data_IF_582379421586
#
_entry.id   IF_582379421586
#
_cell.length_a   1.000
_cell.length_b   1.000
_cell.length_c   1.000
_cell.angle_alpha   90.00
_cell.angle_beta   90.00
_cell.angle_gamma   90.00
#
_symmetry.space_group_name_H-M   'P 1'
#
loop_
_entity.id
_entity.type
_entity.pdbx_description
1 polymer ?
#
# COMPACT_ATOMS: atom_id res chain seq x y z
N UNK A 1 -9.81 -87.54 -10.19
CA UNK A 1 -10.27 -86.67 -10.45
C UNK A 1 -10.52 -85.58 -9.90
N UNK A 2 -10.17 -83.80 -10.21
CA UNK A 2 -10.19 -82.75 -9.92
C UNK A 2 -9.66 -82.00 -8.26
N UNK A 3 -8.80 -81.87 -8.17
CA UNK A 3 -8.38 -80.93 -7.37
C UNK A 3 -9.44 -79.16 -7.60
N UNK A 4 -9.32 -78.44 -6.33
CA UNK A 4 -9.51 -77.08 -6.22
C UNK A 4 -9.38 -76.65 -4.89
N UNK A 5 -8.75 -75.97 -4.75
CA UNK A 5 -8.02 -74.52 -4.48
C UNK A 5 -8.89 -73.85 -3.62
N UNK A 6 -7.84 -73.23 -2.34
CA UNK A 6 -8.00 -72.58 -1.54
C UNK A 6 -8.39 -71.00 -2.19
N UNK A 7 -9.50 -70.29 -1.39
CA UNK A 7 -9.72 -69.05 -2.08
C UNK A 7 -9.99 -67.98 -1.29
N UNK A 8 -8.94 -67.32 -0.60
CA UNK A 8 -8.65 -66.02 0.12
C UNK A 8 -10.01 -65.20 0.35
N UNK A 9 -10.37 -65.20 0.81
CA UNK A 9 -11.59 -64.02 1.19
C UNK A 9 -11.23 -62.28 1.57
N UNK A 10 -11.85 -61.84 0.54
CA UNK A 10 -11.01 -60.28 0.67
C UNK A 10 -12.67 -59.65 1.85
N UNK A 11 -11.39 -58.63 2.70
CA UNK A 11 -12.52 -58.01 3.81
C UNK A 11 -13.81 -56.91 2.50
N UNK A 12 -14.83 -57.02 2.91
CA UNK A 12 -16.05 -56.38 2.20
C UNK A 12 -15.49 -54.94 2.53
N UNK A 13 -15.23 -53.92 1.86
CA UNK A 13 -15.71 -52.59 2.00
C UNK A 13 -17.54 -52.15 2.60
N UNK A 14 -17.12 -51.88 3.87
CA UNK A 14 -18.96 -51.52 4.46
C UNK A 14 -18.97 -49.85 3.52
N UNK A 15 -20.04 -49.48 2.98
CA UNK A 15 -20.00 -48.31 3.03
C UNK A 15 -20.17 -47.80 3.66
N UNK A 16 -19.33 -46.56 4.22
CA UNK A 16 -19.59 -45.52 5.21
C UNK A 16 -20.72 -44.67 5.05
N UNK A 17 -21.46 -44.76 5.42
CA UNK A 17 -22.97 -44.22 5.98
C UNK A 17 -22.43 -42.72 6.32
N UNK A 18 -22.92 -42.07 5.36
CA UNK A 18 -23.45 -41.00 5.33
C UNK A 18 -22.80 -40.22 6.49
N UNK A 19 -21.96 -39.96 6.92
CA UNK A 19 -21.78 -38.13 7.62
C UNK A 19 -22.65 -36.76 7.03
N UNK A 20 -23.87 -37.00 6.76
CA UNK A 20 -24.54 -35.25 6.80
C UNK A 20 -24.94 -34.67 7.82
N UNK A 21 -24.69 -33.81 7.68
CA UNK A 21 -24.96 -32.33 8.58
C UNK A 21 -24.07 -32.01 10.00
N UNK A 22 -23.34 -31.34 9.68
CA UNK A 22 -22.54 -30.24 10.02
C UNK A 22 -22.15 -29.38 9.27
N UNK A 23 -23.09 -28.77 8.61
CA UNK A 23 -23.12 -27.81 7.91
C UNK A 23 -23.93 -26.64 7.63
N UNK A 24 -24.03 -26.23 8.16
CA UNK A 24 -24.88 -24.89 8.71
C UNK A 24 -24.91 -23.95 9.75
N UNK A 25 -24.18 -24.89 11.21
CA UNK A 25 -23.95 -23.54 12.31
C UNK A 25 -22.18 -22.98 11.75
N UNK A 26 -22.15 -21.20 11.54
CA UNK A 26 -21.02 -20.61 12.15
C UNK A 26 -20.22 -20.16 10.38
N UNK A 27 -20.95 -19.71 9.63
CA UNK A 27 -20.03 -19.15 8.43
C UNK A 27 -20.36 -17.60 9.42
N UNK A 28 -20.87 -16.63 9.71
CA UNK A 28 -21.53 -15.60 10.01
C UNK A 28 -20.78 -15.48 11.79
N UNK A 29 -20.44 -16.37 12.04
CA UNK A 29 -19.97 -16.35 13.81
C UNK A 29 -18.05 -16.45 13.43
N UNK A 30 -17.79 -17.19 12.29
CA UNK A 30 -16.23 -16.88 12.17
C UNK A 30 -15.45 -16.05 11.49
N UNK A 31 -16.82 -15.20 10.45
CA UNK A 31 -16.04 -13.94 10.13
C UNK A 31 -16.45 -12.89 11.09
N UNK A 32 -17.40 -12.82 12.08
CA UNK A 32 -17.14 -12.10 13.45
C UNK A 32 -16.37 -11.91 14.34
N UNK A 33 -15.69 -13.17 14.54
CA UNK A 33 -14.31 -14.20 15.09
C UNK A 33 -12.84 -13.21 14.19
N UNK A 34 -12.82 -13.46 12.98
CA UNK A 34 -11.62 -13.10 12.34
C UNK A 34 -12.05 -11.22 12.23
N UNK A 35 -12.68 -10.60 12.72
CA UNK A 35 -12.91 -9.10 12.03
C UNK A 35 -13.07 -8.84 13.44
N UNK A 36 -13.12 -9.32 14.58
CA UNK A 36 -12.60 -9.08 16.04
C UNK A 36 -11.43 -9.06 16.22
N UNK A 37 -10.49 -10.51 15.27
CA UNK A 37 -9.50 -10.09 15.66
C UNK A 37 -8.06 -9.82 15.24
N UNK A 38 -9.05 -9.09 13.63
CA UNK A 38 -8.38 -7.96 12.77
C UNK A 38 -8.09 -6.52 13.57
N UNK A 39 -9.16 -6.04 14.20
CA UNK A 39 -9.40 -5.20 15.30
C UNK A 39 -8.16 -5.02 16.47
N UNK A 40 -8.06 -6.49 16.88
CA UNK A 40 -7.57 -6.69 18.08
C UNK A 40 -5.49 -6.01 18.01
N UNK A 41 -5.80 -6.47 16.35
CA UNK A 41 -4.54 -6.55 15.75
C UNK A 41 -4.22 -5.00 15.79
N UNK A 42 -5.23 -4.40 14.92
CA UNK A 42 -5.19 -3.06 14.64
C UNK A 42 -4.91 -1.95 15.82
N UNK A 43 -5.88 -2.45 16.65
CA UNK A 43 -5.52 -1.63 17.82
C UNK A 43 -4.56 -1.60 18.94
N UNK A 44 -3.93 -3.10 18.94
CA UNK A 44 -1.97 -2.96 19.53
C UNK A 44 -1.43 -2.39 18.55
N UNK A 45 -1.32 -2.39 16.93
CA UNK A 45 -0.39 -1.67 16.35
C UNK A 45 -0.99 -0.04 16.37
N UNK A 46 -1.57 0.43 16.13
CA UNK A 46 -2.17 1.64 16.52
C UNK A 46 -1.89 2.77 17.77
N UNK A 47 -1.46 1.72 18.97
CA UNK A 47 -1.17 2.20 20.67
C UNK A 47 0.82 2.65 20.28
N UNK A 48 0.92 1.28 19.72
CA UNK A 48 2.38 1.50 19.38
C UNK A 48 3.32 2.47 18.08
N UNK A 49 2.32 2.32 17.46
CA UNK A 49 2.29 3.32 15.80
C UNK A 49 1.92 4.76 15.69
N UNK A 50 2.14 5.98 15.79
CA UNK A 50 0.99 7.40 15.09
C UNK A 50 0.74 6.76 13.62
N UNK A 51 -0.15 7.09 13.11
CA UNK A 51 -0.19 7.35 11.58
C UNK A 51 0.80 7.99 10.76
N UNK A 52 1.13 8.88 11.38
CA UNK A 52 2.66 9.21 10.35
C UNK A 52 3.52 9.65 11.67
N UNK A 53 4.79 9.36 11.79
CA UNK A 53 5.63 9.74 12.56
C UNK A 53 6.01 11.13 12.59
N UNK A 54 6.99 11.53 13.99
CA UNK A 54 7.60 12.78 13.32
C UNK A 54 8.79 12.18 12.37
N UNK A 55 9.52 13.62 12.41
CA UNK A 55 10.31 13.54 11.19
C UNK A 55 12.36 12.80 12.28
N UNK A 56 12.20 11.49 11.84
CA UNK A 56 13.40 11.00 12.27
C UNK A 56 15.03 10.61 11.97
N UNK A 57 16.06 10.66 12.68
CA UNK A 57 16.94 10.34 12.03
C UNK A 57 17.44 9.15 11.38
N UNK A 58 17.62 8.63 10.20
CA UNK A 58 17.69 7.40 9.70
C UNK A 58 18.18 6.53 10.02
N UNK A 59 19.33 6.64 10.87
CA UNK A 59 19.93 5.95 11.72
C UNK A 59 19.03 4.87 13.31
N UNK A 60 18.11 5.35 13.41
CA UNK A 60 17.17 4.69 14.17
C UNK A 60 16.53 3.67 13.25
N UNK A 61 16.64 3.16 11.93
CA UNK A 61 16.88 1.89 11.74
C UNK A 61 17.92 1.09 11.94
N UNK A 62 19.35 1.13 12.28
CA UNK A 62 20.36 0.36 12.87
C UNK A 62 19.64 0.15 14.36
N UNK A 63 18.85 0.09 15.31
CA UNK A 63 18.02 -0.30 16.14
C UNK A 63 17.02 -1.50 16.13
N UNK A 64 16.63 -1.42 14.69
CA UNK A 64 15.21 -2.02 14.61
C UNK A 64 15.74 -3.31 13.72
N UNK A 65 16.86 -3.30 13.36
CA UNK A 65 17.73 -5.13 13.05
C UNK A 65 18.71 -5.34 13.49
N UNK A 66 18.66 -6.80 14.10
CA UNK A 66 19.84 -7.17 14.87
C UNK A 66 21.60 -7.29 14.40
N UNK A 67 22.30 -6.92 15.21
CA UNK A 67 23.36 -5.91 14.88
C UNK A 67 23.99 -7.08 14.04
N UNK A 68 24.20 -8.42 13.99
CA UNK A 68 24.53 -9.80 13.23
C UNK A 68 23.66 -9.74 11.64
N UNK A 69 22.83 -9.06 11.29
CA UNK A 69 22.13 -9.27 10.39
C UNK A 69 22.84 -8.20 8.88
N UNK A 70 23.91 -8.95 8.94
CA UNK A 70 24.70 -8.25 8.19
C UNK A 70 24.42 -7.07 6.30
N UNK A 71 23.20 -8.24 5.93
CA UNK A 71 22.54 -7.73 4.91
C UNK A 71 22.12 -6.56 5.10
N UNK A 72 20.99 -6.47 5.96
CA UNK A 72 19.94 -5.15 6.33
C UNK A 72 21.51 -4.12 6.56
N UNK A 73 22.07 -4.74 8.13
CA UNK A 73 23.23 -3.59 8.31
C UNK A 73 23.80 -2.40 7.34
N UNK A 74 24.14 -3.15 6.19
CA UNK A 74 24.47 -3.06 4.62
C UNK A 74 23.49 -1.96 3.94
N UNK A 75 22.59 -2.54 3.57
CA UNK A 75 21.34 -1.79 2.87
C UNK A 75 21.11 -0.54 3.88
N UNK A 76 21.46 -0.75 4.96
CA UNK A 76 20.62 0.66 5.93
C UNK A 76 22.03 1.79 5.23
N UNK A 77 23.55 1.24 5.65
CA UNK A 77 24.41 2.08 5.50
C UNK A 77 24.25 2.58 3.67
N UNK A 78 23.76 2.08 3.22
CA UNK A 78 23.51 2.28 1.59
C UNK A 78 22.97 2.80 1.95
N UNK A 79 21.78 3.39 2.67
CA UNK A 79 20.49 4.16 2.42
C UNK A 79 20.44 5.75 2.80
N UNK A 80 21.93 5.76 4.15
CA UNK A 80 21.91 6.81 4.45
C UNK A 80 23.03 7.28 3.94
N UNK A 81 24.02 6.89 2.64
CA UNK A 81 24.41 7.51 1.63
C UNK A 81 23.59 8.81 0.96
N UNK A 82 22.63 8.39 0.62
CA UNK A 82 21.26 8.85 -0.07
C UNK A 82 20.54 10.10 0.67
N UNK A 83 19.98 9.01 1.90
CA UNK A 83 18.81 10.14 2.92
C UNK A 83 19.38 10.44 4.17
N UNK A 84 18.88 11.70 4.95
CA UNK A 84 19.42 11.74 6.42
C UNK A 84 18.09 11.41 7.24
N UNK A 85 16.89 11.51 6.68
CA UNK A 85 15.94 11.23 7.69
C UNK A 85 14.71 10.56 7.11
N UNK A 86 14.11 10.40 8.28
CA UNK A 86 13.25 8.93 7.82
C UNK A 86 11.42 9.26 8.82
N UNK A 87 10.40 9.42 7.75
CA UNK A 87 9.30 9.26 8.41
C UNK A 87 8.67 8.10 8.22
N UNK A 88 7.85 7.57 9.24
CA UNK A 88 7.44 6.11 9.37
C UNK A 88 5.80 6.04 9.47
N UNK A 89 5.08 5.24 8.87
CA UNK A 89 3.71 5.23 8.56
C UNK A 89 2.98 3.97 9.27
N UNK A 90 1.92 3.95 10.35
CA UNK A 90 1.18 2.51 11.27
C UNK A 90 1.10 1.80 9.34
N UNK A 91 1.47 0.21 10.09
CA UNK A 91 1.38 -0.75 9.14
C UNK A 91 0.01 -1.61 9.25
N UNK A 92 -1.01 -0.28 8.84
CA UNK A 92 -2.21 -0.94 8.74
C UNK A 92 -2.97 -1.57 7.20
N UNK A 93 -2.23 -1.19 6.55
CA UNK A 93 -2.55 -1.55 4.99
C UNK A 93 -2.45 -0.55 4.18
N UNK A 94 -2.89 0.82 4.82
CA UNK A 94 -2.92 2.10 3.80
C UNK A 94 -1.45 3.07 3.94
N UNK A 95 -0.54 2.20 4.37
CA UNK A 95 0.72 2.94 4.85
C UNK A 95 1.48 3.19 3.66
N UNK A 96 1.02 2.84 2.23
CA UNK A 96 1.64 3.72 0.87
C UNK A 96 0.72 5.02 0.49
N UNK A 97 -0.41 4.77 0.85
CA UNK A 97 -1.45 6.26 0.18
C UNK A 97 -1.01 7.25 1.08
N UNK A 98 -1.13 6.32 2.47
CA UNK A 98 -0.53 8.07 3.66
C UNK A 98 0.78 8.28 4.05
N UNK A 99 2.01 7.48 3.29
CA UNK A 99 3.47 8.24 3.11
C UNK A 99 3.03 9.19 1.69
N UNK A 100 2.32 8.56 0.48
CA UNK A 100 2.24 9.41 -0.92
C UNK A 100 1.75 10.64 -0.62
N UNK A 101 0.63 10.73 0.23
CA UNK A 101 -0.39 11.73 0.45
C UNK A 101 0.84 12.76 1.36
N UNK A 102 0.78 12.52 2.46
CA UNK A 102 2.03 13.61 3.10
C UNK A 102 3.32 13.80 2.76
N UNK A 103 3.93 12.95 2.45
CA UNK A 103 5.34 13.22 0.99
C UNK A 103 5.13 14.49 -0.06
N UNK A 104 3.87 13.97 -0.46
CA UNK A 104 3.50 15.02 -1.60
C UNK A 104 3.46 16.27 -1.07
N UNK A 105 2.35 16.45 -0.28
CA UNK A 105 1.98 17.69 0.44
C UNK A 105 2.97 18.57 0.95
N UNK A 106 3.60 17.44 2.09
CA UNK A 106 4.80 18.59 2.53
C UNK A 106 5.69 18.97 1.50
N UNK A 107 6.16 18.40 0.43
CA UNK A 107 6.64 19.01 -0.68
C UNK A 107 6.18 20.11 -1.49
N UNK A 108 4.79 20.42 -1.76
CA UNK A 108 4.25 21.39 -2.08
C UNK A 108 4.05 22.79 -1.64
N UNK A 109 4.53 22.22 -0.22
CA UNK A 109 4.68 23.76 0.28
C UNK A 109 5.70 25.15 0.01
N UNK A 110 6.31 24.28 -0.37
CA UNK A 110 7.78 24.85 -1.14
C UNK A 110 7.58 24.90 -2.50
N UNK A 111 6.61 24.82 -2.97
CA UNK A 111 6.43 24.77 -4.43
C UNK A 111 4.96 25.18 -4.80
N UNK A 112 4.96 26.66 -5.00
CA UNK A 112 3.68 27.22 -5.24
C UNK A 112 2.40 26.64 -6.52
N UNK A 113 3.86 26.69 -7.31
CA UNK A 113 3.31 26.44 -8.92
C UNK A 113 2.77 25.37 -9.02
N UNK A 114 3.48 24.18 -8.39
CA UNK A 114 3.22 23.02 -8.72
C UNK A 114 2.13 22.49 -7.45
N UNK A 115 1.77 23.30 -6.42
CA UNK A 115 0.45 23.34 -5.58
C UNK A 115 -0.51 23.56 -6.69
N UNK A 116 -0.19 24.76 -7.11
CA UNK A 116 -1.91 25.19 -8.19
C UNK A 116 -2.29 24.19 -9.40
N UNK A 117 -0.61 23.75 -9.53
CA UNK A 117 -1.31 22.54 -10.87
C UNK A 117 -1.85 21.30 -10.26
N UNK A 118 -1.20 21.11 -9.19
CA UNK A 118 -2.01 19.88 -8.58
C UNK A 118 -3.48 19.84 -7.70
N UNK A 119 -3.69 21.13 -7.28
CA UNK A 119 -4.83 21.98 -6.70
C UNK A 119 -5.91 21.45 -7.82
N UNK A 120 -5.79 21.81 -9.23
CA UNK A 120 -6.53 22.20 -10.23
C UNK A 120 -6.45 20.50 -10.93
N UNK A 121 -6.05 19.76 -10.66
CA UNK A 121 -5.89 18.22 -11.29
C UNK A 121 -7.12 17.39 -10.21
N UNK A 122 -6.75 17.82 -8.60
CA UNK A 122 -7.43 17.31 -7.81
C UNK A 122 -8.81 18.07 -7.34
N UNK A 123 -9.34 18.89 -8.10
CA UNK A 123 -10.67 19.54 -8.11
C UNK A 123 -11.41 19.04 -9.40
N UNK A 124 -10.60 18.76 -10.80
CA UNK A 124 -11.35 18.11 -11.58
C UNK A 124 -11.48 16.58 -11.47
N UNK A 125 -10.57 15.69 -10.43
CA UNK A 125 -10.60 14.26 -10.40
C UNK A 125 -11.86 13.90 -10.36
N UNK A 126 -12.92 15.10 -9.05
CA UNK A 126 -14.10 14.52 -8.82
C UNK A 126 -14.97 14.25 -9.93
N UNK A 127 -15.05 15.10 -10.88
CA UNK A 127 -15.68 15.32 -12.53
C UNK A 127 -15.38 13.94 -13.13
N UNK A 128 -14.46 13.46 -13.04
CA UNK A 128 -13.83 12.57 -14.08
C UNK A 128 -14.01 11.24 -13.07
N UNK A 129 -13.87 11.08 -11.60
CA UNK A 129 -14.50 9.97 -10.91
C UNK A 129 -16.20 10.02 -11.47
N UNK A 130 -17.16 10.77 -11.53
CA UNK A 130 -18.18 10.66 -11.58
C UNK A 130 -18.77 10.15 -12.98
N UNK A 131 -17.87 10.69 -14.10
CA UNK A 131 -17.98 10.39 -15.65
C UNK A 131 -17.67 8.97 -15.69
N UNK A 132 -17.18 8.20 -14.58
CA UNK A 132 -16.89 6.83 -14.56
C UNK A 132 -17.79 5.98 -14.41
N UNK A 133 -18.89 6.41 -13.26
CA UNK A 133 -20.05 5.59 -12.96
C UNK A 133 -19.84 5.77 -11.10
N UNK A 134 -18.62 6.49 -10.62
CA UNK A 134 -18.37 6.80 -9.23
C UNK A 134 -19.78 7.31 -8.80
N UNK A 135 -20.48 7.46 -7.38
CA UNK A 135 -21.97 7.87 -7.27
C UNK A 135 -21.21 9.21 -6.09
N UNK A 136 -21.73 10.07 -6.80
CA UNK A 136 -20.84 11.98 -6.51
C UNK A 136 -21.63 11.29 -4.73
N UNK A 137 -22.24 11.72 -4.51
CA UNK A 137 -22.56 12.33 -3.09
C UNK A 137 -22.09 10.93 -2.07
N UNK A 138 -21.48 9.52 -2.69
CA UNK A 138 -20.56 8.62 -1.61
C UNK A 138 -19.21 8.94 -1.70
N UNK A 139 -18.99 10.21 -2.68
CA UNK A 139 -16.89 10.72 -2.57
C UNK A 139 -17.25 11.82 -2.36
N UNK A 140 -17.77 12.62 -2.44
CA UNK A 140 -17.88 14.16 -2.02
C UNK A 140 -17.13 14.28 -0.52
N UNK A 141 -17.76 13.81 0.02
CA UNK A 141 -16.61 14.22 1.56
C UNK A 141 -15.22 13.77 1.69
N UNK A 142 -15.27 12.77 1.02
CA UNK A 142 -13.34 12.67 0.48
C UNK A 142 -12.88 13.37 0.14
N UNK A 143 -13.51 13.76 -1.16
CA UNK A 143 -13.13 14.65 -2.09
C UNK A 143 -12.95 15.65 -1.39
N UNK A 144 -13.69 16.64 -0.07
CA UNK A 144 -13.96 17.34 0.44
C UNK A 144 -12.35 17.81 0.94
N UNK A 145 -12.85 16.28 2.05
CA UNK A 145 -11.44 16.51 3.02
C UNK A 145 -10.38 16.43 2.13
N UNK A 146 -9.49 15.91 0.92
CA UNK A 146 -8.66 16.03 0.01
C UNK A 146 -8.37 17.40 -0.07
N UNK A 147 -9.26 18.34 -0.49
CA UNK A 147 -9.03 19.44 -0.89
C UNK A 147 -9.00 20.22 0.17
N UNK A 148 -9.15 20.31 1.63
CA UNK A 148 -9.13 21.02 2.92
C UNK A 148 -7.91 20.43 2.60
N UNK A 149 -7.28 19.43 3.20
CA UNK A 149 -5.80 19.40 3.34
C UNK A 149 -5.06 20.07 2.04
N UNK A 150 -5.22 20.16 1.06
CA UNK A 150 -4.50 20.94 -0.07
C UNK A 150 -4.43 22.39 0.34
N UNK A 151 -5.53 22.70 0.69
CA UNK A 151 -5.94 24.40 0.82
C UNK A 151 -5.24 24.42 2.19
N UNK A 152 -5.08 24.01 3.43
CA UNK A 152 -4.27 23.83 4.63
C UNK A 152 -2.69 24.07 3.77
N UNK A 153 -1.98 23.17 3.05
CA UNK A 153 -1.00 24.14 2.51
C UNK A 153 -0.65 24.97 1.72
N UNK A 154 -1.59 25.52 0.69
CA UNK A 154 -1.75 26.76 0.32
C UNK A 154 -2.03 27.94 1.46
N UNK A 155 -2.62 27.93 2.17
CA UNK A 155 -2.31 29.21 3.68
C UNK A 155 -1.24 28.77 3.81
N UNK A 156 -0.03 28.30 3.48
CA UNK A 156 1.56 27.72 4.13
C UNK A 156 1.08 27.45 5.80
N UNK A 157 1.07 26.38 5.67
CA UNK A 157 0.83 25.96 6.54
C UNK A 157 2.23 25.17 7.71
N UNK A 158 2.14 24.93 8.77
CA UNK A 158 3.68 24.45 9.48
C UNK A 158 3.31 22.64 8.67
N UNK A 159 4.63 22.46 8.51
CA UNK A 159 4.70 20.81 8.73
C UNK A 159 3.96 20.50 9.74
N UNK A 160 4.38 20.67 10.94
CA UNK A 160 3.73 20.17 12.10
C UNK A 160 2.38 20.12 12.12
N UNK A 161 1.61 21.32 12.01
CA UNK A 161 0.10 21.56 11.89
C UNK A 161 -0.17 20.48 10.74
N UNK A 162 0.16 20.34 9.36
CA UNK A 162 0.13 18.89 8.61
C UNK A 162 0.10 17.78 8.89
N UNK A 163 0.81 17.80 9.68
CA UNK A 163 1.03 16.62 10.31
C UNK A 163 0.24 16.21 11.46
N UNK A 164 -0.74 17.05 12.14
CA UNK A 164 -1.57 16.95 13.24
C UNK A 164 -2.84 16.70 12.15
N UNK A 165 -2.88 17.20 10.84
CA UNK A 165 -4.22 16.91 10.31
C UNK A 165 -3.68 15.25 9.66
N UNK A 166 -2.55 15.10 9.33
CA UNK A 166 -2.57 13.28 9.49
C UNK A 166 -2.36 12.41 10.20
N UNK A 167 -2.13 12.70 11.53
CA UNK A 167 -2.84 12.15 12.49
C UNK A 167 -3.86 12.44 13.27
N UNK A 168 -5.06 12.80 12.34
CA UNK A 168 -6.32 12.84 12.92
C UNK A 168 -7.15 11.66 12.10
N UNK A 169 -7.48 10.73 12.60
CA UNK A 169 -7.99 9.21 12.13
C UNK A 169 -8.81 9.37 10.80
N UNK A 170 -9.96 10.58 11.88
CA UNK A 170 -11.22 10.63 10.37
C UNK A 170 -10.73 10.94 9.52
N UNK A 171 -9.43 12.96 9.38
CA UNK A 171 -9.03 13.14 7.97
C UNK A 171 -7.96 11.76 7.34
N UNK A 172 -7.26 11.50 7.92
CA UNK A 172 -6.41 10.97 7.52
C UNK A 172 -6.56 9.55 6.54
N UNK A 173 -7.81 8.84 6.89
CA UNK A 173 -8.58 7.85 6.43
C UNK A 173 -9.58 8.24 5.53
N UNK A 174 -10.16 9.45 5.68
CA UNK A 174 -10.83 10.16 4.39
C UNK A 174 -9.97 10.29 3.18
N UNK A 175 -8.45 11.19 3.59
CA UNK A 175 -7.30 10.96 2.40
C UNK A 175 -7.37 9.63 1.91
N UNK A 176 -6.89 8.56 2.28
CA UNK A 176 -6.90 7.41 1.88
C UNK A 176 -7.82 6.57 1.08
N UNK A 177 -8.87 7.14 1.40
CA UNK A 177 -10.06 6.57 0.68
C UNK A 177 -10.26 7.30 -0.81
N UNK A 178 -10.10 8.37 -0.62
CA UNK A 178 -10.14 9.34 -1.72
C UNK A 178 -8.99 9.38 -2.82
N UNK A 179 -7.94 8.81 -2.01
CA UNK A 179 -6.56 8.30 -2.87
C UNK A 179 -6.43 7.03 -4.03
N UNK A 180 -7.34 5.83 -2.54
CA UNK A 180 -7.25 4.52 -3.68
C UNK A 180 -8.94 4.85 -4.50
N UNK A 181 -10.29 5.58 -4.14
CA UNK A 181 -10.72 5.92 -5.25
C UNK A 181 -10.04 6.77 -6.78
N UNK A 182 -9.28 7.45 -6.46
CA UNK A 182 -8.06 8.40 -8.19
C UNK A 182 -7.40 6.67 -7.93
N UNK A 183 -6.86 5.97 -7.55
CA UNK A 183 -6.18 4.27 -8.50
C UNK A 183 -7.19 3.86 -8.94
N UNK A 184 -8.20 3.54 -8.81
CA UNK A 184 -9.49 2.36 -9.06
C UNK A 184 -10.13 3.21 -10.51
N UNK A 185 -10.33 4.62 -10.46
CA UNK A 185 -10.46 5.25 -11.36
C UNK A 185 -9.31 5.22 -12.98
N UNK A 186 -8.15 5.73 -12.40
CA UNK A 186 -7.09 5.60 -13.56
C UNK A 186 -6.69 4.22 -13.66
N UNK A 187 -6.41 3.08 -13.06
CA UNK A 187 -6.91 1.76 -13.67
C UNK A 187 -8.23 1.10 -14.57
N UNK A 188 -9.32 1.81 -13.96
CA UNK A 188 -10.32 1.03 -14.83
C UNK A 188 -10.57 2.05 -16.31
N UNK A 189 -10.08 3.54 -16.38
CA UNK A 189 -9.79 4.50 -17.17
C UNK A 189 -8.86 3.24 -18.62
N UNK A 190 -7.58 3.35 -17.90
CA UNK A 190 -6.43 2.75 -19.12
C UNK A 190 -6.86 1.26 -18.70
N UNK A 191 -7.96 0.79 -18.25
CA UNK A 191 -7.91 -0.98 -18.27
C UNK A 191 -7.54 -1.91 -19.60
N UNK A 192 -7.43 -1.56 -20.50
CA UNK A 192 -6.66 -2.67 -21.18
C UNK A 192 -5.10 -2.46 -21.61
N UNK A 193 -4.51 -1.25 -21.04
CA UNK A 193 -2.76 -1.58 -20.70
C UNK A 193 -2.63 -2.16 -19.25
N UNK A 194 -4.11 -2.47 -18.25
CA UNK A 194 -3.69 -2.82 -16.78
C UNK A 194 -3.94 -4.45 -17.27
N UNK A 195 -4.77 -4.83 -17.80
CA UNK A 195 -5.17 -6.29 -18.04
C UNK A 195 -4.16 -7.67 -18.15
N UNK A 196 -3.10 -6.84 -18.88
CA UNK A 196 -2.15 -7.73 -18.59
C UNK A 196 -1.28 -8.04 -17.48
N UNK A 197 -1.13 -7.07 -16.13
CA UNK A 197 -0.83 -7.02 -14.91
C UNK A 197 -1.45 -8.06 -13.65
N UNK A 198 -2.61 -7.97 -14.27
CA UNK A 198 -3.89 -8.69 -13.14
C UNK A 198 -3.43 -10.35 -12.99
N UNK A 199 -2.99 -10.42 -11.92
CA UNK A 199 -3.23 -11.81 -11.71
C UNK A 199 -4.22 -12.32 -11.48
N UNK A 200 -4.88 -13.79 -11.87
CA UNK A 200 -5.99 -14.19 -11.48
C UNK A 200 -7.35 -14.73 -12.51
N UNK A 201 -6.61 -13.81 -13.64
CA UNK A 201 -8.34 -13.85 -14.57
C UNK A 201 -9.07 -13.08 -14.38
N UNK A 202 -8.95 -12.13 -13.37
CA UNK A 202 -9.85 -11.26 -13.25
C UNK A 202 -10.06 -10.06 -13.89
N UNK A 203 -11.25 -9.16 -14.21
CA UNK A 203 -11.18 -7.90 -14.65
C UNK A 203 -10.10 -7.00 -14.06
N UNK A 204 -10.20 -6.23 -14.67
CA UNK A 204 -9.55 -4.47 -14.20
C UNK A 204 -10.62 -4.32 -12.92
N UNK A 205 -11.90 -4.38 -13.25
CA UNK A 205 -13.02 -3.95 -12.53
C UNK A 205 -12.91 -4.51 -11.13
N UNK A 206 -13.15 -6.25 -11.32
CA UNK A 206 -13.02 -7.27 -10.19
C UNK A 206 -11.59 -6.67 -9.15
N UNK A 207 -10.55 -6.38 -9.87
CA UNK A 207 -9.30 -6.29 -9.67
C UNK A 207 -9.46 -4.92 -8.59
N UNK A 208 -9.62 -4.06 -9.14
CA UNK A 208 -10.03 -2.71 -8.03
C UNK A 208 -11.32 -2.74 -6.88
N UNK A 209 -11.87 -3.49 -6.49
CA UNK A 209 -13.29 -3.83 -6.16
C UNK A 209 -12.77 -4.70 -5.12
N UNK A 210 -11.57 -5.74 -5.01
CA UNK A 210 -11.30 -6.38 -4.41
C UNK A 210 -9.92 -5.89 -3.56
N UNK A 211 -9.23 -4.92 -4.16
CA UNK A 211 -7.65 -4.90 -3.83
C UNK A 211 -7.27 -3.78 -3.82
N UNK A 212 -7.95 -2.43 -4.27
CA UNK A 212 -8.06 -1.32 -4.37
C UNK A 212 -8.32 -0.49 -3.44
N UNK A 213 -9.99 -0.63 -3.81
CA UNK A 213 -11.32 -0.07 -3.38
C UNK A 213 -11.17 0.01 -1.47
N UNK A 214 -11.37 -1.30 -1.27
CA UNK A 214 -11.65 -1.40 0.06
C UNK A 214 -10.05 -0.93 0.55
N UNK A 215 -10.47 -0.05 2.05
CA UNK A 215 -9.32 -0.02 3.13
C UNK A 215 -8.89 -1.16 3.66
N UNK A 216 -7.05 -0.99 3.80
CA UNK A 216 -6.33 -2.32 4.94
C UNK A 216 -6.12 -2.83 3.87
N UNK A 217 -5.84 -2.92 2.84
CA UNK A 217 -5.84 -3.29 1.31
C UNK A 217 -3.98 -3.22 0.82
N UNK A 218 -3.65 -4.00 1.19
CA UNK A 218 -1.83 -3.83 0.36
C UNK A 218 -1.65 -3.40 -0.80
N UNK A 219 -0.78 -1.98 -1.04
CA UNK A 219 -0.85 -1.61 -2.31
C UNK A 219 0.87 -2.38 -2.58
N UNK A 220 0.80 -2.65 -4.10
CA UNK A 220 1.74 -3.19 -4.96
C UNK A 220 2.05 -2.24 -5.80
N UNK A 221 3.28 -2.77 -6.93
CA UNK A 221 3.76 -1.93 -7.95
C UNK A 221 2.45 -1.18 -8.73
N UNK A 222 1.62 -1.92 -9.16
CA UNK A 222 0.80 -1.63 -10.00
C UNK A 222 0.06 0.18 -9.23
N UNK A 223 -0.78 0.15 -7.93
CA UNK A 223 -0.84 0.53 -7.18
C UNK A 223 -0.23 2.40 -7.37
N UNK A 224 1.40 2.34 -7.39
CA UNK A 224 1.98 3.40 -6.80
C UNK A 224 1.71 4.03 -8.26
N UNK A 225 2.04 2.90 -9.58
CA UNK A 225 2.11 3.72 -11.03
C UNK A 225 0.81 4.08 -11.34
N UNK A 226 -0.58 3.60 -10.76
CA UNK A 226 -2.11 4.02 -11.02
C UNK A 226 -2.27 5.53 -10.46
N UNK A 227 -1.54 5.78 -9.21
CA UNK A 227 -1.57 6.91 -8.27
C UNK A 227 -1.16 8.04 -9.05
N UNK A 228 0.39 7.66 -9.12
CA UNK A 228 1.25 8.81 -10.07
C UNK A 228 0.95 9.35 -11.11
N UNK A 229 -0.17 8.47 -12.00
CA UNK A 229 -0.88 8.45 -13.23
C UNK A 229 -1.71 9.44 -13.15
N UNK A 230 -2.38 9.14 -12.24
CA UNK A 230 -4.25 9.99 -11.94
C UNK A 230 -3.56 11.57 -11.32
N UNK A 231 -2.26 11.39 -10.76
CA UNK A 231 -2.00 12.68 -9.97
C UNK A 231 -1.31 13.81 -10.81
N UNK A 232 -0.74 12.65 -11.96
CA UNK A 232 0.65 13.47 -13.00
C UNK A 232 1.97 14.00 -12.22
N UNK A 233 2.19 13.05 -11.25
CA UNK A 233 2.84 13.12 -9.95
C UNK A 233 4.75 12.31 -10.43
N UNK A 234 5.54 12.83 -10.15
CA UNK A 234 6.86 12.24 -10.45
C UNK A 234 6.99 11.74 -8.71
N UNK A 235 7.06 10.14 -8.60
CA UNK A 235 7.59 9.73 -6.99
C UNK A 235 8.76 9.81 -7.22
N UNK A 236 9.38 10.42 -8.01
CA UNK A 236 11.50 9.92 -8.10
C UNK A 236 12.37 10.89 -6.79
N UNK A 237 11.24 11.93 -6.14
CA UNK A 237 11.53 12.30 -5.00
C UNK A 237 11.11 12.04 -3.51
N UNK A 238 10.47 10.74 -3.53
CA UNK A 238 9.71 10.21 -2.44
C UNK A 238 10.01 8.47 -2.72
N UNK A 239 11.07 8.43 -2.06
CA UNK A 239 11.65 6.52 -1.61
C UNK A 239 10.52 6.52 -0.23
N UNK A 240 9.73 5.59 -1.12
CA UNK A 240 8.59 4.69 -0.01
C UNK A 240 9.25 3.36 0.35
N UNK A 241 10.12 3.17 1.09
CA UNK A 241 10.42 1.69 1.52
C UNK A 241 9.43 1.29 1.76
N UNK A 242 8.78 0.32 1.51
CA UNK A 242 7.40 -0.53 1.49
C UNK A 242 7.88 -1.94 2.68
N UNK A 243 9.36 -2.43 2.07
CA UNK A 243 10.03 -3.45 2.85
C UNK A 243 11.67 -3.52 1.99
N UNK A 244 12.41 -3.59 3.09
CA UNK A 244 13.59 -3.97 3.01
C UNK A 244 13.94 -5.30 2.88
N UNK A 245 14.00 -5.62 1.52
CA UNK A 245 13.90 -7.74 1.46
C UNK A 245 15.26 -7.96 1.71
N UNK A 246 15.44 -8.84 2.22
CA UNK A 246 16.34 -9.93 2.37
C UNK A 246 17.53 -10.03 1.40
N UNK A 247 16.77 -10.17 0.36
CA UNK A 247 16.86 -10.88 -1.00
C UNK A 247 18.93 -10.73 -1.10
N UNK A 248 19.48 -11.68 -1.27
CA UNK A 248 21.13 -11.43 -2.17
C UNK A 248 21.77 -11.00 -3.08
N UNK A 249 20.46 -10.47 -4.17
CA UNK A 249 20.78 -10.47 -5.40
C UNK A 249 22.25 -8.97 -5.47
N UNK A 250 23.38 -9.75 -5.98
CA UNK A 250 24.31 -9.41 -5.92
C UNK A 250 24.60 -7.85 -7.08
N UNK A 251 25.16 -6.39 -7.03
CA UNK A 251 25.51 -5.55 -7.84
C UNK A 251 24.19 -5.13 -9.30
N UNK A 252 23.13 -6.09 -8.86
CA UNK A 252 22.47 -5.32 -10.55
C UNK A 252 20.76 -4.80 -9.61
N UNK A 253 20.62 -4.74 -8.67
CA UNK A 253 19.79 -3.85 -8.19
C UNK A 253 20.21 -2.65 -7.69
N UNK A 254 20.60 -1.46 -8.34
CA UNK A 254 21.17 0.10 -7.49
C UNK A 254 20.45 0.23 -7.07
N UNK A 255 19.38 0.07 -5.99
CA UNK A 255 18.63 0.30 -5.37
C UNK A 255 18.02 -0.27 -4.27
N UNK A 256 18.83 -0.62 -2.66
CA UNK A 256 18.47 -1.18 -1.37
C UNK A 256 16.90 -1.28 -1.09
N UNK A 257 15.67 -0.52 -2.13
CA UNK A 257 14.55 -0.92 -1.83
C UNK A 257 14.16 -1.19 -3.54
N UNK A 258 13.32 -2.17 -3.52
CA UNK A 258 12.14 -2.34 -5.08
C UNK A 258 12.12 -0.56 -5.26
N UNK A 259 12.67 -0.16 -6.72
CA UNK A 259 12.57 0.94 -7.19
C UNK A 259 11.40 0.93 -7.79
N UNK A 260 10.15 1.32 -7.03
CA UNK A 260 9.08 1.76 -7.76
C UNK A 260 8.47 2.24 -9.08
N UNK A 261 9.75 2.90 -9.21
CA UNK A 261 9.93 3.49 -10.88
C UNK A 261 11.16 3.16 -11.27
N UNK A 262 12.04 2.57 -11.84
CA UNK A 262 12.54 2.93 -13.08
C UNK A 262 11.72 3.89 -14.13
N UNK A 263 12.11 4.87 -14.64
CA UNK A 263 11.77 6.07 -15.81
C UNK A 263 11.44 4.56 -17.13
N UNK A 264 10.30 4.24 -17.23
CA UNK A 264 9.99 4.02 -18.56
C UNK A 264 10.86 4.43 -19.35
N UNK A 265 11.73 3.82 -20.57
CA UNK A 265 11.15 3.94 -22.01
C UNK A 265 10.37 2.78 -22.24
N UNK A 266 9.97 2.97 -23.18
CA UNK A 266 8.74 2.23 -24.09
C UNK A 266 9.05 0.97 -24.35
N UNK A 267 9.11 -0.13 -24.03
CA UNK A 267 9.05 -1.83 -24.01
C UNK A 267 9.24 -2.78 -22.63
N UNK A 268 8.57 -3.90 -22.79
CA UNK A 268 7.74 -4.61 -21.98
C UNK A 268 8.39 -5.23 -21.08
N UNK A 269 8.73 -5.14 -19.61
CA UNK A 269 9.06 -5.79 -18.82
C UNK A 269 8.57 -6.87 -17.95
N UNK A 270 8.57 -8.35 -18.39
CA UNK A 270 7.89 -9.25 -16.86
C UNK A 270 8.36 -9.16 -15.72
N UNK A 271 7.54 -8.78 -14.48
CA UNK A 271 8.12 -9.03 -13.05
C UNK A 271 7.90 -10.45 -12.58
N UNK A 272 8.99 -10.81 -11.81
CA UNK A 272 8.28 -11.68 -10.75
C UNK A 272 7.71 -11.55 -9.38
N UNK A 273 6.74 -12.29 -9.33
CA UNK A 273 5.90 -12.49 -7.54
C UNK A 273 6.81 -13.22 -6.64
N UNK A 274 7.13 -12.54 -5.52
CA UNK A 274 8.19 -12.76 -4.46
C UNK A 274 7.09 -11.96 -2.95
N UNK A 275 5.75 -13.17 -2.71
CA UNK A 275 5.44 -12.72 -1.13
C UNK A 275 5.96 -13.40 -0.36
N UNK A 276 6.68 -12.83 1.07
CA UNK A 276 6.61 -13.40 2.18
C UNK A 276 6.54 -13.07 2.90
N UNK A 277 6.48 -13.49 3.97
CA UNK A 277 5.47 -12.83 5.42
C UNK A 277 6.47 -12.30 6.57
N UNK A 278 5.59 -11.06 6.92
CA UNK A 278 6.61 -10.44 7.68
C UNK A 278 6.14 -9.15 8.30
N UNK A 279 6.14 -8.40 9.32
CA UNK A 279 5.26 -6.93 9.39
C UNK A 279 6.22 -5.91 8.77
N UNK A 280 5.26 -5.70 7.88
CA UNK A 280 6.07 -4.53 6.81
C UNK A 280 5.55 -3.03 7.25
N UNK A 281 6.65 -2.17 8.46
CA UNK A 281 6.90 -0.82 8.80
C UNK A 281 7.12 0.01 7.17
N UNK A 282 6.28 0.10 6.84
CA UNK A 282 6.25 1.13 5.84
C UNK A 282 6.96 2.78 5.42
N UNK A 283 8.04 3.03 5.11
CA UNK A 283 8.94 3.58 5.62
C UNK A 283 9.35 4.94 4.66
N UNK A 284 8.93 6.53 5.38
CA UNK A 284 9.37 7.22 4.10
C UNK A 284 10.99 7.64 3.87
N UNK A 285 11.81 7.97 2.99
CA UNK A 285 13.02 8.41 3.05
C UNK A 285 13.25 9.56 1.93
N UNK A 286 13.92 11.07 3.03
CA UNK A 286 13.40 12.18 2.64
C UNK A 286 15.06 12.83 2.28
N UNK A 287 15.49 12.78 1.18
CA UNK A 287 16.57 13.12 0.18
C UNK A 287 17.33 14.19 1.26
N UNK A 288 18.63 14.18 0.86
CA UNK A 288 19.40 14.84 1.27
C UNK A 288 19.70 16.04 0.28
N UNK A 289 18.80 17.43 0.90
CA UNK A 289 18.92 18.89 0.28
C UNK A 289 18.67 19.69 0.94
N UNK A 290 19.26 20.68 0.87
CA UNK A 290 19.86 21.96 1.49
C UNK A 290 18.60 22.41 2.78
N UNK A 291 18.90 22.48 3.79
CA UNK A 291 18.44 23.29 5.07
C UNK A 291 18.29 24.43 4.71
N UNK A 292 17.35 25.47 4.06
CA UNK A 292 17.00 26.91 5.06
C UNK A 292 17.54 26.66 6.11
N UNK A 293 18.45 27.99 6.68
CA UNK A 293 18.57 28.57 7.47
C UNK A 293 18.01 28.50 8.27
N UNK A 294 17.83 28.28 9.97
CA UNK A 294 17.70 29.25 11.14
C UNK A 294 17.23 30.54 11.00
#
# INVERSE_FOLDING_TARGET
MQRAAGGCERPRCVPLRTAALVSGVNCLAYDEAIMAQQDRIQQEIAVQNPLVSERLELSVLYKEYAEDDNIYQQKIKDLHKKYSYIRKTRPDGNCFYRAFGFSHLEALLDDSKELQRFKAVSAKSKEDLVSQGFTEFTIEDFHNTFMDLIEQVEKQTSVADLLASFNDQSTSDYLVVYLRLLTSGYLQRESKFFEHFIEGGRTVKEFCQQEVEPMCKESDHIHIIALAQALSVSIQGMLVVSRVCACPCSAACPAAVCPAVPALPQAPISLPSLAGPGASTRILAVPRGTCPGT
#
